data_IF_327663735822
#
_entry.id   IF_327663735822
#
_cell.length_a   1.000
_cell.length_b   1.000
_cell.length_c   1.000
_cell.angle_alpha   90.00
_cell.angle_beta   90.00
_cell.angle_gamma   90.00
#
_symmetry.space_group_name_H-M   'P 1'
#
loop_
_entity.id
_entity.type
_entity.pdbx_description
1 polymer ?
2 non-polymer ?
#
# COMPACT_ATOMS: atom_id res chain seq x y z
N UNK A 1 -15.33 -14.36 -6.71
CA UNK A 1 -14.53 -14.51 -5.47
C UNK A 1 -14.41 -13.16 -4.76
N UNK A 2 -14.90 -13.09 -3.53
CA UNK A 2 -14.86 -11.84 -2.78
C UNK A 2 -14.04 -11.86 -1.49
N UNK A 3 -13.12 -12.81 -1.37
CA UNK A 3 -12.27 -12.90 -0.19
C UNK A 3 -11.15 -11.88 -0.29
N UNK A 4 -10.70 -11.39 0.86
CA UNK A 4 -9.62 -10.42 0.88
C UNK A 4 -8.84 -10.46 2.18
N UNK A 5 -7.59 -10.01 2.08
CA UNK A 5 -6.69 -9.90 3.21
C UNK A 5 -6.44 -8.39 3.19
N UNK A 6 -6.37 -7.77 4.35
CA UNK A 6 -6.18 -6.33 4.36
C UNK A 6 -5.25 -5.76 5.42
N UNK A 7 -4.71 -4.60 5.10
CA UNK A 7 -3.83 -3.87 5.99
C UNK A 7 -4.37 -2.44 5.92
N UNK A 8 -4.93 -1.97 7.03
CA UNK A 8 -5.52 -0.64 7.06
C UNK A 8 -4.86 0.36 7.99
N UNK A 9 -4.81 1.60 7.53
CA UNK A 9 -4.25 2.67 8.33
C UNK A 9 -2.76 2.58 8.60
N UNK A 10 -2.02 1.95 7.69
CA UNK A 10 -0.57 1.82 7.84
C UNK A 10 -0.03 3.24 7.71
N UNK A 11 0.89 3.62 8.59
CA UNK A 11 1.44 4.96 8.52
C UNK A 11 2.96 5.00 8.52
N UNK A 12 3.49 5.79 7.61
CA UNK A 12 4.92 5.92 7.50
C UNK A 12 5.26 7.39 7.36
N UNK A 13 6.46 7.75 7.81
CA UNK A 13 6.92 9.12 7.70
C UNK A 13 7.98 9.10 6.61
N UNK A 14 7.67 9.77 5.50
CA UNK A 14 8.57 9.82 4.37
C UNK A 14 8.80 11.23 3.89
N UNK A 15 9.56 11.36 2.80
CA UNK A 15 9.87 12.66 2.24
C UNK A 15 9.46 12.80 0.79
N UNK A 16 8.49 11.99 0.37
CA UNK A 16 8.02 12.06 -1.00
C UNK A 16 7.20 13.34 -1.17
N UNK A 17 7.13 13.84 -2.40
CA UNK A 17 6.37 15.05 -2.66
C UNK A 17 6.87 15.85 -3.84
N UNK A 18 5.93 16.41 -4.61
CA UNK A 18 6.23 17.21 -5.80
C UNK A 18 6.82 18.59 -5.47
N UNK A 19 6.86 18.93 -4.20
CA UNK A 19 7.42 20.21 -3.78
C UNK A 19 8.76 19.95 -3.10
N UNK A 20 9.76 20.78 -3.42
CA UNK A 20 11.10 20.64 -2.84
C UNK A 20 11.07 20.66 -1.32
N UNK A 21 10.29 21.58 -0.75
CA UNK A 21 10.17 21.71 0.70
C UNK A 21 9.49 20.48 1.32
N UNK A 22 8.63 19.82 0.55
CA UNK A 22 7.94 18.64 1.03
C UNK A 22 8.98 17.58 1.34
N UNK A 23 9.82 17.28 0.36
CA UNK A 23 10.87 16.29 0.52
C UNK A 23 11.90 16.70 1.57
N UNK A 24 11.95 17.99 1.88
CA UNK A 24 12.90 18.48 2.87
C UNK A 24 12.43 18.21 4.29
N UNK A 25 11.16 18.48 4.55
CA UNK A 25 10.56 18.30 5.87
C UNK A 25 9.89 16.93 6.09
N UNK A 26 9.24 16.41 5.06
CA UNK A 26 8.58 15.12 5.19
C UNK A 26 7.22 15.24 5.85
N UNK A 27 6.53 14.11 5.96
CA UNK A 27 5.20 14.08 6.56
C UNK A 27 4.77 12.63 6.72
N UNK A 28 3.59 12.43 7.29
CA UNK A 28 3.08 11.09 7.50
C UNK A 28 2.22 10.66 6.30
N UNK A 29 2.45 9.44 5.84
CA UNK A 29 1.69 8.89 4.73
C UNK A 29 0.89 7.72 5.30
N UNK A 30 -0.42 7.71 5.05
CA UNK A 30 -1.32 6.65 5.50
C UNK A 30 -1.57 5.75 4.29
N UNK A 31 -1.38 4.44 4.47
CA UNK A 31 -1.56 3.47 3.37
C UNK A 31 -2.55 2.33 3.66
N UNK A 32 -3.44 2.08 2.71
CA UNK A 32 -4.43 1.00 2.82
C UNK A 32 -4.20 0.00 1.68
N UNK A 33 -3.99 -1.26 2.04
CA UNK A 33 -3.76 -2.30 1.05
C UNK A 33 -4.82 -3.40 1.18
N UNK A 34 -5.39 -3.79 0.04
CA UNK A 34 -6.41 -4.83 -0.01
C UNK A 34 -6.07 -5.78 -1.13
N UNK A 35 -5.87 -7.04 -0.77
CA UNK A 35 -5.51 -8.06 -1.74
C UNK A 35 -6.66 -9.02 -1.99
N UNK A 36 -6.84 -9.39 -3.25
CA UNK A 36 -7.87 -10.35 -3.65
C UNK A 36 -7.20 -11.72 -3.64
N UNK A 37 -7.54 -12.53 -2.64
CA UNK A 37 -6.96 -13.86 -2.47
C UNK A 37 -8.00 -14.86 -1.97
N UNK A 38 -8.07 -16.01 -2.64
CA UNK A 38 -9.01 -17.08 -2.26
C UNK A 38 -8.52 -17.67 -0.94
N UNK A 39 -9.37 -17.66 0.10
CA UNK A 39 -8.99 -18.17 1.42
C UNK A 39 -9.70 -19.46 1.85
N UNK A 40 -10.30 -20.18 0.91
CA UNK A 40 -11.02 -21.41 1.25
C UNK A 40 -10.05 -22.48 1.74
N UNK A 41 -9.00 -22.74 0.97
CA UNK A 41 -8.02 -23.73 1.33
C UNK A 41 -7.47 -23.44 2.72
N UNK A 42 -6.92 -22.24 2.89
CA UNK A 42 -6.37 -21.83 4.18
C UNK A 42 -7.46 -21.85 5.24
N UNK A 43 -8.70 -21.61 4.82
CA UNK A 43 -9.81 -21.63 5.75
C UNK A 43 -10.10 -23.05 6.21
N UNK A 44 -9.88 -24.01 5.32
CA UNK A 44 -10.10 -25.43 5.63
C UNK A 44 -8.89 -26.07 6.31
N UNK A 45 -7.71 -25.87 5.72
CA UNK A 45 -6.47 -26.43 6.26
C UNK A 45 -5.93 -25.77 7.53
N UNK A 46 -6.14 -24.45 7.64
CA UNK A 46 -5.66 -23.68 8.79
C UNK A 46 -4.13 -23.49 8.66
N UNK A 47 -3.61 -23.72 7.46
CA UNK A 47 -2.17 -23.62 7.22
C UNK A 47 -1.76 -22.30 6.59
N UNK A 48 -1.04 -21.48 7.36
CA UNK A 48 -0.59 -20.18 6.90
C UNK A 48 0.19 -20.29 5.61
N UNK A 49 0.53 -21.52 5.24
CA UNK A 49 1.27 -21.74 4.01
C UNK A 49 0.30 -21.75 2.83
N UNK A 50 -0.99 -21.77 3.12
CA UNK A 50 -2.00 -21.79 2.06
C UNK A 50 -2.63 -20.41 1.85
N UNK A 51 -2.01 -19.39 2.42
CA UNK A 51 -2.50 -18.03 2.29
C UNK A 51 -1.33 -17.05 2.17
N UNK A 52 -1.63 -15.76 2.18
CA UNK A 52 -0.60 -14.76 2.09
C UNK A 52 -0.47 -14.07 3.45
N UNK A 53 0.68 -14.27 4.08
CA UNK A 53 0.98 -13.70 5.38
C UNK A 53 1.05 -12.17 5.32
N UNK A 54 0.26 -11.48 6.14
CA UNK A 54 0.26 -10.01 6.15
C UNK A 54 1.53 -9.37 6.66
N UNK A 55 2.16 -10.01 7.65
CA UNK A 55 3.40 -9.48 8.21
C UNK A 55 4.43 -9.23 7.12
N UNK A 56 4.50 -10.16 6.17
CA UNK A 56 5.42 -10.06 5.05
C UNK A 56 5.00 -8.93 4.13
N UNK A 57 3.69 -8.84 3.88
CA UNK A 57 3.15 -7.81 3.01
C UNK A 57 3.47 -6.43 3.60
N UNK A 58 3.38 -6.32 4.93
CA UNK A 58 3.66 -5.06 5.60
C UNK A 58 5.12 -4.68 5.39
N UNK A 59 5.99 -5.68 5.28
CA UNK A 59 7.41 -5.45 5.08
C UNK A 59 7.62 -4.79 3.73
N UNK A 60 6.94 -5.32 2.72
CA UNK A 60 7.04 -4.79 1.36
C UNK A 60 6.53 -3.35 1.26
N UNK A 61 5.47 -3.03 2.00
CA UNK A 61 4.93 -1.68 1.97
C UNK A 61 5.90 -0.74 2.68
N UNK A 62 6.36 -1.17 3.85
CA UNK A 62 7.28 -0.38 4.65
C UNK A 62 8.55 -0.01 3.90
N UNK A 63 9.19 -1.02 3.30
CA UNK A 63 10.44 -0.84 2.56
C UNK A 63 10.30 0.15 1.42
N UNK A 64 9.10 0.23 0.85
CA UNK A 64 8.82 1.14 -0.24
C UNK A 64 8.46 2.53 0.27
N UNK A 65 7.63 2.59 1.31
CA UNK A 65 7.23 3.87 1.88
C UNK A 65 8.41 4.57 2.53
N UNK A 66 9.19 3.82 3.30
CA UNK A 66 10.35 4.40 3.97
C UNK A 66 11.65 4.25 3.17
N UNK A 67 11.51 4.21 1.85
CA UNK A 67 12.66 4.09 0.97
C UNK A 67 12.91 5.42 0.28
N UNK A 68 13.67 5.41 -0.81
CA UNK A 68 13.99 6.63 -1.55
C UNK A 68 12.77 7.53 -1.80
N UNK A 69 12.98 8.83 -1.77
CA UNK A 69 11.91 9.78 -1.98
C UNK A 69 11.55 9.97 -3.46
N UNK A 70 10.29 9.72 -3.79
CA UNK A 70 9.82 9.88 -5.16
C UNK A 70 8.98 11.14 -5.20
N UNK A 71 8.34 11.41 -6.33
CA UNK A 71 7.53 12.61 -6.45
C UNK A 71 6.06 12.36 -6.16
N UNK A 72 5.46 11.44 -6.90
CA UNK A 72 4.04 11.17 -6.77
C UNK A 72 3.59 9.96 -5.95
N UNK A 73 2.44 10.15 -5.32
CA UNK A 73 1.81 9.10 -4.53
C UNK A 73 1.50 7.98 -5.51
N UNK A 74 1.27 8.35 -6.77
CA UNK A 74 0.95 7.39 -7.84
C UNK A 74 2.10 6.43 -8.08
N UNK A 75 3.31 6.95 -7.90
CA UNK A 75 4.51 6.15 -8.10
C UNK A 75 4.72 5.18 -6.95
N UNK A 76 4.43 5.64 -5.73
CA UNK A 76 4.58 4.79 -4.56
C UNK A 76 3.57 3.63 -4.60
N UNK A 77 2.33 3.94 -4.97
CA UNK A 77 1.26 2.94 -5.05
C UNK A 77 1.52 1.92 -6.16
N UNK A 78 2.08 2.42 -7.25
CA UNK A 78 2.41 1.60 -8.40
C UNK A 78 3.58 0.66 -8.07
N UNK A 79 4.51 1.14 -7.25
CA UNK A 79 5.67 0.35 -6.82
C UNK A 79 5.22 -0.71 -5.81
N UNK A 80 4.26 -0.35 -4.96
CA UNK A 80 3.72 -1.28 -3.97
C UNK A 80 2.88 -2.35 -4.66
N UNK A 81 1.96 -1.92 -5.52
CA UNK A 81 1.09 -2.85 -6.23
C UNK A 81 1.90 -3.82 -7.09
N UNK A 82 2.92 -3.31 -7.76
CA UNK A 82 3.76 -4.16 -8.61
C UNK A 82 4.61 -5.14 -7.80
N UNK A 83 5.08 -4.70 -6.64
CA UNK A 83 5.92 -5.52 -5.75
C UNK A 83 5.17 -6.69 -5.07
N UNK A 84 3.92 -6.47 -4.69
CA UNK A 84 3.11 -7.49 -4.04
C UNK A 84 2.73 -8.59 -5.01
N UNK A 85 2.25 -8.19 -6.18
CA UNK A 85 1.83 -9.12 -7.23
C UNK A 85 2.97 -9.99 -7.77
N UNK A 86 4.17 -9.41 -7.88
CA UNK A 86 5.34 -10.13 -8.37
C UNK A 86 5.77 -11.23 -7.40
N UNK A 87 5.56 -10.98 -6.11
CA UNK A 87 5.96 -11.92 -5.08
C UNK A 87 4.91 -12.96 -4.71
N UNK A 88 3.63 -12.63 -4.86
CA UNK A 88 2.58 -13.59 -4.50
C UNK A 88 1.64 -13.95 -5.63
N UNK A 89 1.63 -15.24 -5.96
CA UNK A 89 0.77 -15.74 -7.03
C UNK A 89 -0.68 -15.81 -6.58
N UNK A 90 -0.91 -16.12 -5.30
CA UNK A 90 -2.27 -16.23 -4.76
C UNK A 90 -3.04 -14.88 -4.77
N UNK A 91 -2.31 -13.77 -4.88
CA UNK A 91 -2.93 -12.45 -4.93
C UNK A 91 -3.39 -12.24 -6.37
N UNK A 92 -4.70 -12.32 -6.60
CA UNK A 92 -5.22 -12.15 -7.95
C UNK A 92 -5.31 -10.71 -8.35
N UNK A 93 -5.27 -9.82 -7.36
CA UNK A 93 -5.39 -8.40 -7.62
C UNK A 93 -5.00 -7.59 -6.39
N UNK A 94 -4.29 -6.49 -6.62
CA UNK A 94 -3.84 -5.61 -5.54
C UNK A 94 -4.41 -4.19 -5.66
N UNK A 95 -4.88 -3.64 -4.53
CA UNK A 95 -5.45 -2.30 -4.46
C UNK A 95 -4.75 -1.44 -3.40
N UNK A 96 -4.11 -0.36 -3.84
CA UNK A 96 -3.39 0.53 -2.93
C UNK A 96 -3.94 1.95 -2.89
N UNK A 97 -4.23 2.40 -1.68
CA UNK A 97 -4.76 3.73 -1.43
C UNK A 97 -3.77 4.43 -0.52
N UNK A 98 -3.29 5.59 -0.94
CA UNK A 98 -2.35 6.34 -0.12
C UNK A 98 -2.95 7.71 0.17
N UNK A 99 -2.85 8.12 1.42
CA UNK A 99 -3.42 9.38 1.83
C UNK A 99 -2.42 10.31 2.49
N UNK A 100 -2.47 11.57 2.08
CA UNK A 100 -1.64 12.61 2.65
C UNK A 100 -2.67 13.45 3.39
N UNK A 101 -2.85 13.16 4.67
CA UNK A 101 -3.82 13.89 5.44
C UNK A 101 -3.37 15.33 5.71
N UNK A 102 -2.10 15.64 5.42
CA UNK A 102 -1.57 16.98 5.68
C UNK A 102 -0.60 17.51 4.62
N UNK A 103 -1.07 17.65 3.37
CA UNK A 103 -0.21 18.15 2.29
C UNK A 103 -0.03 19.68 2.31
N UNK A 104 0.78 20.21 1.38
CA UNK A 104 1.03 21.65 1.29
C UNK A 104 -0.13 22.38 0.60
N UNK A 105 -1.34 22.19 1.14
CA UNK A 105 -2.54 22.81 0.60
C UNK A 105 -3.27 23.63 1.68
N UNK A 106 -3.23 24.97 1.56
CA UNK A 106 -3.87 25.89 2.52
C UNK A 106 -5.39 25.76 2.60
N UNK A 107 -5.84 24.85 3.47
CA UNK A 107 -7.26 24.64 3.64
C UNK A 107 -7.57 23.68 4.78
N UNK A 108 -8.85 23.34 4.92
CA UNK A 108 -9.32 22.43 5.95
C UNK A 108 -9.94 21.24 5.24
N UNK A 109 -9.35 20.07 5.43
CA UNK A 109 -9.81 18.84 4.80
C UNK A 109 -9.28 17.71 5.65
N UNK A 110 -9.90 16.54 5.53
CA UNK A 110 -9.44 15.39 6.30
C UNK A 110 -8.22 14.76 5.66
N UNK A 111 -8.04 15.00 4.37
CA UNK A 111 -6.90 14.45 3.66
C UNK A 111 -7.12 14.36 2.16
N UNK A 112 -6.04 14.10 1.43
CA UNK A 112 -6.12 13.98 -0.03
C UNK A 112 -5.35 12.74 -0.40
N UNK A 113 -5.57 12.23 -1.59
CA UNK A 113 -4.82 11.05 -1.97
C UNK A 113 -5.24 10.42 -3.27
N UNK A 114 -4.78 9.19 -3.45
CA UNK A 114 -5.09 8.44 -4.64
C UNK A 114 -5.31 6.97 -4.29
N UNK A 115 -5.90 6.24 -5.22
CA UNK A 115 -6.13 4.82 -5.04
C UNK A 115 -6.07 4.13 -6.38
N UNK A 116 -5.29 3.06 -6.46
CA UNK A 116 -5.15 2.29 -7.69
C UNK A 116 -5.49 0.83 -7.44
N UNK A 117 -5.95 0.16 -8.49
CA UNK A 117 -6.29 -1.26 -8.41
C UNK A 117 -5.50 -1.93 -9.52
N UNK A 118 -4.63 -2.86 -9.16
CA UNK A 118 -3.80 -3.56 -10.14
C UNK A 118 -3.97 -5.07 -10.13
N UNK A 119 -4.46 -5.63 -11.23
CA UNK A 119 -4.63 -7.08 -11.29
C UNK A 119 -3.27 -7.77 -11.42
N UNK A 120 -3.19 -9.01 -10.95
CA UNK A 120 -1.95 -9.79 -11.01
C UNK A 120 -1.94 -10.60 -12.30
N UNK A 121 -1.06 -10.21 -13.22
CA UNK A 121 -0.93 -10.89 -14.50
C UNK A 121 0.07 -12.05 -14.41
X LIG B 1 2.63 19.50 -4.01
X LIG B 1 2.90 18.01 -4.04
X LIG B 1 1.89 17.38 -4.82
X LIG B 1 1.90 16.03 -5.00
X LIG B 1 2.78 15.34 -4.49
X LIG B 1 0.81 15.41 -5.81
X LIG B 1 -0.20 16.20 -6.40
X LIG B 1 -1.19 15.64 -7.13
X LIG B 1 -1.24 14.30 -7.32
X LIG B 1 -2.28 13.75 -8.08
X LIG B 1 -0.30 13.51 -6.77
X LIG B 1 0.72 14.01 -6.03
X LIG B 1 1.66 13.15 -5.49
#
# INVERSE_FOLDING_TARGET
MQDTIFLKGMRFYGYHGALSAENEIGQIFKVDVTLKVDLSEAGRTDNVIDTVHYGEVFEEVKSIMEGKAVNLLEHLAERIANRINSQYNRVMETKVRITKENPPIPGHYDGVGIEIVRENK
204 C1 C2 O3 C4 O5 C6 C7 N8 C9 N10 N11 C12 O13
#
